data_IF_680158358302
#
_entry.id   IF_680158358302
#
_cell.length_a   1.000
_cell.length_b   1.000
_cell.length_c   1.000
_cell.angle_alpha   90.00
_cell.angle_beta   90.00
_cell.angle_gamma   90.00
#
_symmetry.space_group_name_H-M   'P 1'
#
loop_
_entity.id
_entity.type
_entity.pdbx_description
1 polymer ?
#
# COMPACT_ATOMS: atom_id res chain seq x y z
N UNK A 1 6.53 0.25 -2.18
CA UNK A 1 7.62 -0.05 -1.44
C UNK A 1 7.78 1.38 -0.14
N UNK A 2 8.73 1.93 -0.79
CA UNK A 2 9.31 3.12 0.53
C UNK A 2 8.04 4.13 0.82
N UNK A 3 6.71 4.04 0.38
CA UNK A 3 5.47 4.47 1.32
C UNK A 3 5.09 3.05 2.66
N UNK A 4 5.16 1.85 2.39
CA UNK A 4 4.90 1.17 3.26
C UNK A 4 6.13 1.64 4.71
N UNK A 5 7.17 1.79 4.50
CA UNK A 5 8.38 1.61 5.41
C UNK A 5 8.10 2.67 6.41
N UNK A 6 7.65 3.80 5.41
CA UNK A 6 7.29 5.49 6.17
C UNK A 6 6.41 5.24 6.79
N UNK A 7 5.04 4.32 6.55
CA UNK A 7 3.96 4.22 7.28
C UNK A 7 3.95 3.30 8.52
N UNK A 8 5.06 2.42 8.62
CA UNK A 8 4.95 1.39 9.72
C UNK A 8 6.62 2.53 10.74
N UNK A 9 7.53 3.07 10.24
CA UNK A 9 8.06 4.02 10.71
C UNK A 9 6.95 4.82 11.64
N UNK A 10 6.59 5.58 11.31
CA UNK A 10 5.19 6.49 11.73
C UNK A 10 4.56 5.82 13.02
N UNK A 11 4.30 4.58 12.38
CA UNK A 11 3.44 3.71 13.50
C UNK A 11 3.92 3.80 14.73
N UNK A 12 5.71 2.70 14.70
CA UNK A 12 6.08 2.35 15.46
C UNK A 12 6.59 4.10 16.83
N UNK A 13 6.97 5.22 15.85
CA UNK A 13 6.71 6.44 16.73
C UNK A 13 6.23 6.51 17.19
N UNK A 14 5.20 6.47 17.36
CA UNK A 14 3.70 6.74 17.95
C UNK A 14 3.43 5.98 18.67
N UNK A 15 3.16 4.97 18.59
CA UNK A 15 3.56 3.77 20.04
C UNK A 15 4.75 4.12 21.27
N UNK A 16 5.87 4.51 20.55
CA UNK A 16 6.56 4.79 21.28
C UNK A 16 6.69 6.14 22.32
N UNK A 17 6.09 7.15 21.83
CA UNK A 17 5.21 8.43 22.46
C UNK A 17 4.41 8.15 23.39
N UNK A 18 4.01 6.87 23.56
CA UNK A 18 2.96 7.13 24.58
C UNK A 18 2.50 5.34 24.77
N UNK A 19 3.14 4.53 24.92
CA UNK A 19 2.72 3.16 25.39
C UNK A 19 1.28 2.73 25.90
N UNK A 20 1.04 3.21 26.80
CA UNK A 20 0.06 3.20 27.82
C UNK A 20 -1.28 3.43 27.36
N UNK A 21 -1.54 4.48 26.43
CA UNK A 21 -2.26 5.39 25.41
C UNK A 21 -2.35 4.81 24.08
N UNK A 22 -1.91 3.96 23.54
CA UNK A 22 -1.13 3.38 22.19
C UNK A 22 -0.71 2.03 22.44
N UNK A 23 -1.85 1.12 23.46
CA UNK A 23 -1.59 -0.30 23.44
C UNK A 23 -1.94 -1.08 22.40
N UNK A 24 -3.32 -0.64 21.50
CA UNK A 24 -3.47 -1.07 20.55
C UNK A 24 -3.41 -0.13 18.97
N UNK A 25 -3.20 -0.44 17.75
CA UNK A 25 -3.69 0.28 16.69
C UNK A 25 -5.23 1.09 16.74
N UNK A 26 -6.27 0.62 17.42
CA UNK A 26 -7.66 1.15 17.52
C UNK A 26 -7.69 2.51 18.53
N UNK A 27 -6.84 2.21 19.64
CA UNK A 27 -6.41 3.42 20.52
C UNK A 27 -5.46 4.11 19.89
N UNK A 28 -4.25 4.24 19.22
CA UNK A 28 -3.72 5.10 18.27
C UNK A 28 -4.61 5.80 17.24
N UNK A 29 -5.91 5.32 16.96
CA UNK A 29 -6.62 5.84 15.90
C UNK A 29 -7.77 6.65 16.65
N UNK A 30 -8.57 6.01 17.51
CA UNK A 30 -9.25 6.59 18.32
C UNK A 30 -8.47 7.85 18.64
N UNK A 31 -7.79 7.84 19.74
CA UNK A 31 -7.31 9.19 19.98
C UNK A 31 -6.64 10.38 18.92
N UNK A 32 -6.53 9.59 17.82
CA UNK A 32 -5.97 10.89 16.47
C UNK A 32 -7.32 11.75 16.16
N UNK A 33 -8.41 10.58 16.12
CA UNK A 33 -9.96 11.12 15.57
C UNK A 33 -10.43 11.96 16.89
N UNK A 34 -10.20 12.20 18.04
CA UNK A 34 -10.56 12.93 19.16
C UNK A 34 -10.03 13.74 19.20
N UNK A 35 -8.71 13.83 18.65
CA UNK A 35 -7.98 14.56 19.03
C UNK A 35 -8.02 16.23 17.74
N UNK A 36 -8.95 15.32 16.67
CA UNK A 36 -8.93 15.99 15.12
C UNK A 36 -8.06 15.93 14.06
N UNK A 37 -6.61 15.11 14.54
CA UNK A 37 -5.87 15.34 13.69
C UNK A 37 -5.76 14.13 13.03
N UNK A 38 -6.75 13.37 12.88
CA UNK A 38 -6.74 12.24 11.27
C UNK A 38 -6.56 12.70 10.08
N UNK A 39 -6.99 13.90 9.56
CA UNK A 39 -7.01 14.41 8.80
C UNK A 39 -5.27 15.24 8.26
N UNK A 40 -4.94 15.14 9.30
CA UNK A 40 -3.47 15.71 9.20
C UNK A 40 -2.22 15.15 7.61
N UNK A 41 -1.41 15.64 7.23
CA UNK A 41 -0.98 15.07 6.12
C UNK A 41 0.08 14.18 6.46
N UNK A 42 0.29 14.02 7.86
CA UNK A 42 1.24 13.37 8.56
C UNK A 42 0.40 12.41 9.78
N UNK A 43 -0.62 11.87 9.59
CA UNK A 43 -1.55 11.60 10.29
C UNK A 43 -1.38 9.71 10.69
N UNK A 44 -1.09 9.00 11.49
CA UNK A 44 -1.34 7.43 11.71
C UNK A 44 -2.00 7.05 10.86
N UNK A 45 -4.01 7.86 11.02
CA UNK A 45 -4.84 7.56 10.53
C UNK A 45 -4.05 7.28 9.01
N UNK A 46 -3.82 8.15 8.50
CA UNK A 46 -3.27 7.87 6.97
C UNK A 46 -2.07 7.23 6.75
N UNK A 47 -1.37 7.08 7.71
CA UNK A 47 -0.44 5.47 7.32
C UNK A 47 -0.55 4.58 7.49
N UNK A 48 -1.59 4.27 7.89
CA UNK A 48 -2.94 3.35 8.12
C UNK A 48 -3.33 2.95 7.20
N UNK A 49 -4.05 3.51 6.61
CA UNK A 49 -5.28 3.45 5.50
C UNK A 49 -3.93 3.27 4.24
N UNK A 50 -2.48 3.71 4.04
CA UNK A 50 -2.07 3.27 3.37
C UNK A 50 -1.11 1.90 3.34
N UNK A 51 -0.82 1.63 4.26
CA UNK A 51 -0.75 -0.14 5.04
C UNK A 51 -1.34 -0.80 4.63
N UNK A 52 -2.88 -0.60 5.14
CA UNK A 52 -3.86 -1.87 4.58
C UNK A 52 -4.62 -1.77 3.11
N UNK A 53 -4.30 -0.98 2.38
CA UNK A 53 -4.61 -0.72 0.90
C UNK A 53 -3.19 -1.13 0.08
N UNK A 54 -2.23 -1.11 1.26
CA UNK A 54 -0.98 -2.01 0.02
C UNK A 54 -1.19 -3.53 0.31
N UNK A 55 -1.82 -4.12 1.65
CA UNK A 55 -1.61 -5.36 1.72
C UNK A 55 -2.75 -5.83 0.88
N UNK A 56 -4.01 -4.84 0.81
CA UNK A 56 -5.02 -5.49 0.23
C UNK A 56 -4.49 -5.73 -1.21
N UNK A 57 -3.82 -4.74 -1.85
CA UNK A 57 -3.31 -4.73 -3.39
C UNK A 57 -2.33 -6.35 -3.48
N UNK A 58 -1.24 -6.58 -2.39
CA UNK A 58 -0.38 -7.33 -2.20
C UNK A 58 -1.49 -9.24 -2.30
N UNK A 59 -2.27 -9.02 -1.56
CA UNK A 59 -3.65 -10.34 -1.59
C UNK A 59 -4.12 -10.73 -2.64
N UNK A 60 -4.96 -9.40 -3.48
CA UNK A 60 -5.69 -9.46 -4.60
C UNK A 60 -5.33 -9.90 -5.76
N UNK A 61 -3.51 -9.43 -5.95
CA UNK A 61 -2.98 -9.96 -6.80
C UNK A 61 -2.32 -11.56 -6.44
N UNK A 62 -1.94 -11.44 -5.55
CA UNK A 62 -1.35 -13.42 -5.40
C UNK A 62 -2.77 -13.92 -5.42
N UNK A 63 -3.91 -13.71 -5.44
CA UNK A 63 -5.28 -14.44 -5.46
C UNK A 63 -5.57 -14.65 -6.93
N UNK A 64 -5.77 -13.24 -7.79
CA UNK A 64 -5.51 -13.46 -9.44
C UNK A 64 -4.39 -14.19 -9.72
N UNK A 65 -3.42 -14.18 -9.43
CA UNK A 65 -1.86 -15.03 -10.28
C UNK A 65 -2.65 -16.45 -10.33
N UNK A 66 -2.77 -17.14 -9.13
CA UNK A 66 -3.44 -17.84 -8.24
C UNK A 66 -4.39 -18.89 -9.10
N UNK A 67 -5.14 -17.51 -9.64
CA UNK A 67 -6.73 -18.03 -10.37
C UNK A 67 -6.88 -18.24 -11.89
N UNK A 68 -6.06 -17.39 -12.74
CA UNK A 68 -5.63 -17.37 -13.84
C UNK A 68 -3.82 -17.09 -13.98
N UNK A 69 -3.18 -18.13 -13.90
CA UNK A 69 -1.60 -18.11 -14.75
C UNK A 69 -1.20 -17.40 -16.42
N UNK A 70 -2.99 -17.96 -17.26
CA UNK A 70 -2.08 -17.75 -18.27
C UNK A 70 -2.71 -15.82 -18.93
N UNK A 71 -3.63 -15.03 -18.03
CA UNK A 71 -4.01 -13.95 -17.89
C UNK A 71 -2.32 -12.79 -18.07
N UNK A 72 -2.64 -12.16 -19.07
CA UNK A 72 -1.72 -11.39 -18.95
C UNK A 72 -1.49 -10.54 -17.91
N UNK A 73 -0.17 -10.15 -17.03
CA UNK A 73 0.56 -9.61 -16.24
C UNK A 73 0.46 -8.39 -15.89
N UNK A 74 0.34 -7.33 -16.97
CA UNK A 74 -0.02 -6.27 -16.98
C UNK A 74 -1.44 -5.81 -16.33
N UNK A 75 -2.21 -7.26 -17.48
CA UNK A 75 -4.30 -6.49 -16.88
C UNK A 75 -4.08 -6.74 -15.52
N UNK A 76 -3.26 -7.95 -15.30
CA UNK A 76 -3.88 -8.28 -13.43
C UNK A 76 -3.32 -7.23 -12.80
N UNK A 77 -1.92 -6.68 -12.76
CA UNK A 77 -1.94 -5.76 -11.38
C UNK A 77 -2.53 -4.20 -11.82
N UNK A 78 -2.91 -4.31 -13.13
CA UNK A 78 -3.72 -3.15 -13.35
C UNK A 78 -5.46 -3.06 -12.60
N UNK A 79 -6.09 -4.08 -12.90
CA UNK A 79 -7.14 -4.66 -12.22
C UNK A 79 -7.17 -4.40 -10.62
N UNK A 80 -6.01 -5.21 -10.20
CA UNK A 80 -5.49 -5.16 -8.79
C UNK A 80 -5.77 -3.59 -7.70
N UNK A 81 -4.58 -3.32 -8.91
CA UNK A 81 -4.02 -1.30 -8.56
C UNK A 81 -5.24 -0.82 -8.47
N UNK A 82 -6.38 -0.97 -9.85
CA UNK A 82 -7.98 -0.01 -9.82
C UNK A 82 -8.57 -0.62 -8.72
N UNK A 83 -8.80 -1.63 -8.33
CA UNK A 83 -9.81 -2.42 -7.08
C UNK A 83 -9.04 -1.57 -5.93
N UNK A 84 -7.83 -1.41 -5.46
CA UNK A 84 -7.04 -1.32 -4.24
C UNK A 84 -6.39 0.28 -3.90
N UNK A 85 -5.92 0.30 -4.77
CA UNK A 85 -5.08 1.49 -4.43
C UNK A 85 -5.36 3.01 -5.09
N UNK A 86 -5.90 2.34 -6.60
CA UNK A 86 -6.47 4.02 -7.38
C UNK A 86 -7.39 5.07 -6.61
N UNK A 87 -8.35 4.41 -5.55
CA UNK A 87 -9.23 5.58 -5.32
C UNK A 87 -8.11 6.47 -3.99
N UNK A 88 -7.06 5.93 -3.75
CA UNK A 88 -6.35 6.77 -2.75
C UNK A 88 -5.22 7.75 -3.51
N UNK A 89 -4.79 7.32 -4.82
CA UNK A 89 -3.52 7.77 -5.73
C UNK A 89 -4.25 8.84 -6.23
N UNK A 90 -3.46 10.11 -5.93
CA UNK A 90 -3.74 10.85 -7.21
C UNK A 90 -3.27 11.25 -8.69
N UNK A 91 -3.21 11.65 -9.20
CA UNK A 91 -2.76 11.65 -11.18
C UNK A 91 -1.37 11.36 -10.91
N UNK A 92 -0.36 11.73 -10.32
CA UNK A 92 0.93 12.02 -9.96
C UNK A 92 1.37 10.35 -9.59
N UNK A 93 1.00 9.61 -8.11
CA UNK A 93 0.95 8.62 -7.85
C UNK A 93 0.38 7.43 -8.76
N UNK A 94 -0.47 7.40 -9.62
CA UNK A 94 -1.06 6.90 -10.39
C UNK A 94 -0.05 6.57 -11.57
N UNK A 95 0.60 8.10 -12.24
CA UNK A 95 1.24 7.61 -13.20
C UNK A 95 2.53 6.39 -12.85
N UNK A 96 3.12 7.05 -11.68
CA UNK A 96 4.33 6.40 -11.18
C UNK A 96 3.98 5.52 -11.35
N UNK A 97 2.69 4.99 -10.85
CA UNK A 97 2.80 3.09 -10.21
C UNK A 97 2.90 2.36 -11.53
N UNK A 98 1.99 2.96 -12.97
CA UNK A 98 2.01 2.64 -14.44
C UNK A 98 3.61 2.26 -15.08
N UNK A 99 4.25 3.14 -14.54
CA UNK A 99 5.60 3.51 -14.92
C UNK A 99 6.37 2.29 -14.50
N UNK A 100 6.66 2.41 -12.95
CA UNK A 100 7.12 1.19 -12.24
C UNK A 100 6.66 -0.28 -12.73
N UNK A 101 5.44 -0.19 -12.25
CA UNK A 101 4.76 -1.76 -13.26
C UNK A 101 5.28 -1.70 -14.22
N UNK A 102 5.10 -1.91 -14.86
CA UNK A 102 5.29 -2.00 -16.52
C UNK A 102 6.90 -2.26 -16.64
N UNK A 103 7.76 -1.34 -16.63
CA UNK A 103 9.36 -1.63 -15.96
C UNK A 103 9.48 -2.84 -15.28
N UNK A 104 8.87 -3.62 -14.44
CA UNK A 104 8.62 -4.28 -13.02
C UNK A 104 8.60 -5.60 -14.19
N UNK A 105 7.91 -5.45 -15.14
CA UNK A 105 6.93 -6.54 -15.57
C UNK A 105 8.10 -6.99 -16.71
N UNK A 106 8.43 -5.95 -17.52
CA UNK A 106 9.52 -5.79 -18.41
C UNK A 106 10.81 -6.46 -18.26
N UNK A 107 11.35 -6.41 -16.94
CA UNK A 107 12.51 -6.70 -16.47
C UNK A 107 12.36 -8.31 -16.53
N UNK A 108 11.29 -8.58 -15.28
CA UNK A 108 11.37 -9.86 -14.91
C UNK A 108 11.15 -10.77 -16.47
N UNK A 109 10.38 -10.75 -17.54
CA UNK A 109 10.11 -11.07 -18.44
C UNK A 109 11.40 -11.56 -19.37
N UNK A 110 12.77 -10.60 -19.45
CA UNK A 110 13.74 -9.95 -19.71
C UNK A 110 14.65 -11.05 -19.04
N UNK A 111 14.62 -11.44 -17.79
CA UNK A 111 15.81 -12.59 -16.98
C UNK A 111 15.13 -14.04 -17.13
N UNK A 112 13.56 -13.94 -17.82
CA UNK A 112 12.67 -15.32 -17.79
C UNK A 112 13.68 -15.55 -19.42
N UNK A 113 14.40 -14.37 -20.46
CA UNK A 113 14.55 -15.00 -21.99
C UNK A 113 15.98 -15.40 -21.70
N UNK A 114 16.61 -15.21 -20.47
CA UNK A 114 18.09 -15.73 -20.36
C UNK A 114 18.67 -16.76 -19.52
N UNK A 115 17.61 -17.71 -19.81
CA UNK A 115 17.66 -18.99 -19.38
C UNK A 115 17.85 -20.20 -20.68
#
# INVERSE_FOLDING_TARGET
>A
MLLSSISLQRLEVMHELNPSMNSNLVEILKSEANKGKARKRSSCSKAFLWLTSSLDFSSALLQSLENDPKKDLEQIVQECYDATLSPWHGWISSAAFRVIAICSINFMLLMDFTG
#
